data_IF_660328322419
#
_entry.id   IF_660328322419
#
_cell.length_a   1.000
_cell.length_b   1.000
_cell.length_c   1.000
_cell.angle_alpha   90.00
_cell.angle_beta   90.00
_cell.angle_gamma   90.00
#
_symmetry.space_group_name_H-M   'P 1'
#
loop_
_entity.id
_entity.type
_entity.pdbx_description
1 polymer ?
#
# COMPACT_ATOMS: atom_id res chain seq x y z
N UNK A 1 16.84 2.93 -5.37
CA UNK A 1 16.84 4.91 -4.77
C UNK A 1 17.96 5.87 -5.52
N UNK A 2 18.16 5.51 -6.54
CA UNK A 2 19.13 6.40 -7.11
C UNK A 2 18.26 7.07 -8.31
N UNK A 3 17.11 6.52 -9.25
CA UNK A 3 15.79 7.57 -9.18
C UNK A 3 15.13 8.36 -8.51
N UNK A 4 14.62 7.79 -7.42
CA UNK A 4 14.32 8.81 -6.36
C UNK A 4 15.21 9.74 -6.06
N UNK A 5 16.49 9.86 -6.21
CA UNK A 5 17.24 10.82 -6.08
C UNK A 5 17.45 12.08 -6.94
N UNK A 6 16.84 11.50 -7.99
CA UNK A 6 16.39 12.81 -9.36
C UNK A 6 15.54 13.01 -9.24
N UNK A 7 14.07 12.22 -8.78
CA UNK A 7 13.13 12.65 -8.93
C UNK A 7 12.92 13.81 -7.74
N UNK A 8 13.04 13.36 -6.62
CA UNK A 8 12.84 13.92 -5.17
C UNK A 8 13.06 15.06 -5.35
N UNK A 9 14.48 14.99 -5.84
CA UNK A 9 14.53 16.78 -5.47
C UNK A 9 13.71 17.91 -6.47
N UNK A 10 12.91 16.71 -7.64
CA UNK A 10 12.06 17.96 -7.61
C UNK A 10 10.59 18.23 -7.42
N UNK A 11 10.30 16.69 -6.18
CA UNK A 11 8.98 17.12 -5.08
C UNK A 11 9.35 17.73 -4.08
N UNK A 12 7.71 18.85 -4.49
CA UNK A 12 7.68 19.36 -2.83
C UNK A 12 6.00 19.02 -2.36
N UNK A 13 5.83 18.71 -1.37
CA UNK A 13 4.62 19.05 -0.62
C UNK A 13 4.71 19.75 0.74
N UNK A 14 3.55 20.29 0.20
CA UNK A 14 3.19 21.75 1.06
C UNK A 14 4.73 22.25 1.09
N UNK A 15 5.08 22.52 1.93
CA UNK A 15 6.18 23.44 2.24
C UNK A 15 7.91 22.50 2.30
N UNK A 16 7.46 21.35 2.43
CA UNK A 16 8.31 20.82 2.42
C UNK A 16 9.39 19.97 1.14
N UNK A 17 10.30 20.03 0.95
CA UNK A 17 11.14 19.00 0.18
C UNK A 17 11.40 17.53 0.19
N UNK A 18 10.33 16.45 -1.24
CA UNK A 18 10.82 15.43 -0.72
C UNK A 18 11.97 14.97 -1.47
N UNK A 19 12.79 15.52 -1.56
CA UNK A 19 14.58 15.05 -1.58
C UNK A 19 14.68 14.14 -0.95
N UNK A 20 15.43 13.09 -0.78
CA UNK A 20 16.21 12.07 -0.28
C UNK A 20 17.15 12.56 0.44
N UNK A 21 17.43 12.60 1.44
CA UNK A 21 18.39 13.16 2.49
C UNK A 21 18.56 12.63 3.55
N UNK A 22 20.61 12.08 3.36
CA UNK A 22 21.12 11.32 4.30
C UNK A 22 21.32 12.08 5.52
N UNK A 23 21.06 11.56 7.16
CA UNK A 23 21.04 12.19 8.18
C UNK A 23 21.79 11.44 9.07
N UNK A 24 22.64 10.58 8.60
CA UNK A 24 23.54 9.60 9.62
C UNK A 24 24.15 8.94 8.45
N UNK A 25 25.37 7.36 9.49
CA UNK A 25 25.63 6.22 8.65
C UNK A 25 24.61 5.33 8.06
N UNK A 26 23.15 4.95 8.00
CA UNK A 26 22.22 4.50 7.84
C UNK A 26 21.01 4.90 8.11
N UNK A 27 21.04 6.24 8.13
CA UNK A 27 19.79 6.87 8.24
C UNK A 27 19.48 7.69 7.14
N UNK A 28 18.23 7.69 6.84
CA UNK A 28 17.63 8.96 5.47
C UNK A 28 16.30 9.55 5.85
N UNK A 29 15.95 10.21 5.36
CA UNK A 29 14.97 11.31 5.24
C UNK A 29 13.99 11.16 4.24
N UNK A 30 12.47 11.31 3.81
CA UNK A 30 12.26 12.20 3.02
C UNK A 30 10.71 12.86 3.14
N UNK A 31 10.89 14.12 2.90
CA UNK A 31 9.87 15.11 3.93
C UNK A 31 9.97 14.87 5.16
N UNK A 32 8.69 14.37 6.15
CA UNK A 32 8.88 14.26 7.59
C UNK A 32 9.05 12.75 8.20
N UNK A 33 9.26 11.93 6.45
CA UNK A 33 9.43 10.22 7.10
C UNK A 33 11.06 9.78 7.12
N UNK A 34 11.16 9.60 8.41
CA UNK A 34 12.46 8.72 9.09
C UNK A 34 12.98 6.94 8.58
N UNK A 35 13.56 6.77 7.90
CA UNK A 35 13.86 5.51 7.73
C UNK A 35 15.13 4.77 7.64
N UNK A 36 15.43 3.86 7.84
CA UNK A 36 17.13 3.25 7.59
C UNK A 36 16.74 2.05 6.55
N UNK A 37 18.11 1.91 5.90
CA UNK A 37 18.49 1.09 4.67
C UNK A 37 18.73 -0.26 5.59
N UNK A 38 17.98 -1.13 5.17
CA UNK A 38 18.43 -2.57 6.13
C UNK A 38 19.34 -3.36 5.34
N UNK A 39 20.57 -3.71 5.77
CA UNK A 39 22.00 -4.67 4.92
C UNK A 39 21.37 -5.62 4.86
N UNK A 40 21.16 -6.71 4.00
CA UNK A 40 21.22 -7.95 3.71
C UNK A 40 21.80 -8.70 5.11
N UNK A 41 23.02 -8.62 5.62
CA UNK A 41 23.78 -9.12 6.69
C UNK A 41 22.76 -9.01 8.25
N UNK A 42 21.81 -8.07 8.30
CA UNK A 42 21.08 -7.94 9.41
C UNK A 42 20.13 -8.79 9.52
N UNK A 43 19.48 -9.28 7.98
CA UNK A 43 18.08 -9.98 7.78
C UNK A 43 18.73 -11.40 8.28
N UNK A 44 17.72 -11.95 8.71
CA UNK A 44 18.09 -13.35 9.13
C UNK A 44 18.18 -14.36 8.14
N UNK A 45 18.73 -15.42 7.79
CA UNK A 45 18.64 -16.36 6.73
C UNK A 45 17.61 -16.89 5.85
N UNK A 46 16.91 -17.33 6.84
CA UNK A 46 15.36 -17.91 6.23
C UNK A 46 14.48 -16.53 5.78
N UNK A 47 14.74 -14.64 5.98
CA UNK A 47 14.16 -13.81 6.25
C UNK A 47 13.27 -14.13 4.92
N UNK A 48 12.04 -13.45 4.51
CA UNK A 48 11.64 -13.61 3.20
C UNK A 48 11.87 -12.08 2.07
N UNK A 49 12.29 -10.97 2.84
CA UNK A 49 13.17 -9.96 2.04
C UNK A 49 14.92 -9.92 1.90
N UNK A 50 15.06 -11.25 2.37
CA UNK A 50 16.55 -11.77 1.99
C UNK A 50 16.83 -12.38 0.63
N UNK A 51 15.40 -13.20 0.25
CA UNK A 51 15.30 -13.78 -1.01
C UNK A 51 15.10 -12.38 -1.86
N UNK A 52 15.61 -12.41 -3.34
CA UNK A 52 15.61 -11.29 -4.11
C UNK A 52 15.97 -9.74 -3.71
N UNK A 53 17.11 -9.79 -2.54
CA UNK A 53 17.40 -8.62 -2.08
C UNK A 53 18.63 -8.30 -3.33
N UNK A 54 17.64 -6.34 -3.58
CA UNK A 54 18.71 -5.94 -4.53
C UNK A 54 19.14 -4.78 -3.44
N UNK A 55 20.46 -4.70 -3.72
CA UNK A 55 21.31 -3.31 -3.27
C UNK A 55 21.29 -2.19 -3.84
N UNK A 56 20.63 -2.18 -5.27
CA UNK A 56 20.08 -1.21 -5.83
C UNK A 56 18.41 -0.28 -5.69
N UNK A 57 18.42 -1.36 -4.46
CA UNK A 57 16.82 -1.19 -4.18
C UNK A 57 16.49 -2.18 -3.06
N UNK A 58 17.03 -1.52 -1.75
CA UNK A 58 17.28 -2.62 -1.06
C UNK A 58 16.33 -2.34 0.31
N UNK A 59 15.84 -3.36 1.24
CA UNK A 59 14.90 -3.80 2.51
C UNK A 59 14.96 -2.11 3.31
N UNK A 60 13.85 -1.67 3.23
CA UNK A 60 13.66 -0.47 4.57
C UNK A 60 13.11 -0.70 5.52
N UNK A 61 13.70 -0.06 6.51
CA UNK A 61 13.02 0.04 7.72
C UNK A 61 12.46 1.24 7.98
N UNK A 62 11.32 1.43 8.53
CA UNK A 62 10.55 2.76 9.50
C UNK A 62 10.04 2.50 10.62
N UNK A 63 10.65 2.58 11.77
CA UNK A 63 10.00 2.01 13.44
C UNK A 63 10.02 0.47 13.30
N UNK A 64 8.88 0.45 13.11
CA UNK A 64 8.28 -1.23 13.49
C UNK A 64 8.35 -1.79 11.95
N UNK A 65 8.05 -0.87 10.97
CA UNK A 65 7.39 -1.01 9.41
C UNK A 65 8.86 -1.58 8.81
N UNK A 66 9.13 -2.68 8.29
CA UNK A 66 9.56 -3.24 7.20
C UNK A 66 9.36 -3.30 5.46
N UNK A 67 9.98 -2.93 5.12
CA UNK A 67 9.69 -2.76 3.20
C UNK A 67 10.41 -3.45 2.91
N UNK A 68 9.92 -4.40 1.83
CA UNK A 68 11.22 -5.54 0.96
C UNK A 68 11.83 -4.68 -0.25
N UNK A 69 11.69 -3.62 -0.05
CA UNK A 69 12.54 -2.56 -0.88
C UNK A 69 12.31 -0.96 -0.79
N UNK A 70 13.15 -0.19 -1.36
CA UNK A 70 12.96 1.29 -1.22
C UNK A 70 11.79 1.54 -2.49
N UNK A 71 11.88 1.36 -3.59
CA UNK A 71 10.61 1.47 -4.27
C UNK A 71 9.40 1.28 -3.81
N UNK A 72 9.22 0.05 -2.79
CA UNK A 72 7.65 0.23 -2.32
C UNK A 72 7.27 1.23 -0.87
N UNK A 73 8.73 1.70 -0.60
CA UNK A 73 8.47 2.85 0.48
C UNK A 73 8.11 3.86 0.22
N UNK A 74 8.48 4.76 -0.13
CA UNK A 74 7.34 5.79 -1.41
C UNK A 74 6.44 5.35 -1.58
N UNK A 75 6.20 4.30 -2.31
CA UNK A 75 4.56 4.14 -2.74
C UNK A 75 3.95 4.11 -1.40
N UNK A 76 3.54 3.54 -0.55
CA UNK A 76 3.21 2.92 0.51
C UNK A 76 2.87 4.48 1.05
N UNK A 77 3.96 5.32 1.37
CA UNK A 77 4.00 6.30 2.10
C UNK A 77 2.77 7.54 1.36
N UNK A 78 2.96 7.20 -0.02
CA UNK A 78 2.61 7.93 -0.96
C UNK A 78 0.72 7.84 -0.64
N UNK A 79 0.74 6.49 -0.85
CA UNK A 79 -0.86 5.94 -0.56
C UNK A 79 -1.38 6.26 1.04
N UNK A 80 -0.31 5.98 1.97
CA UNK A 80 -1.07 6.67 3.00
C UNK A 80 -1.55 7.65 3.37
N UNK A 81 -0.87 8.86 2.56
CA UNK A 81 -1.21 10.34 3.14
C UNK A 81 -2.51 10.78 1.55
N UNK A 82 -2.56 9.84 0.75
CA UNK A 82 -3.77 10.07 -0.22
C UNK A 82 -5.07 9.74 0.54
N UNK A 83 -5.00 8.88 1.37
CA UNK A 83 -5.64 8.00 2.01
C UNK A 83 -6.34 8.94 3.26
N UNK A 84 -5.24 9.81 4.17
CA UNK A 84 -5.29 10.42 5.36
C UNK A 84 -5.01 12.07 5.16
N UNK A 85 -5.01 12.52 3.56
CA UNK A 85 -4.67 13.89 4.31
C UNK A 85 -6.07 14.94 4.18
N UNK A 86 -5.77 16.30 5.16
CA UNK A 86 -6.22 16.64 5.76
C UNK A 86 -7.20 17.52 4.06
N UNK A 87 -8.43 17.57 4.29
CA UNK A 87 -9.12 18.45 2.74
C UNK A 87 -9.84 17.45 2.27
N UNK A 88 -9.76 15.95 1.92
CA UNK A 88 -10.07 15.38 0.89
C UNK A 88 -11.21 14.54 1.91
N UNK A 89 -11.11 14.41 3.30
CA UNK A 89 -12.17 13.57 3.78
C UNK A 89 -11.95 11.78 3.90
N UNK A 90 -12.55 11.27 4.48
CA UNK A 90 -12.37 9.42 4.84
C UNK A 90 -12.15 9.25 3.26
N UNK A 91 -11.37 8.53 2.56
CA UNK A 91 -11.58 8.66 1.00
C UNK A 91 -12.19 6.82 1.40
N UNK A 92 -12.45 6.11 2.51
CA UNK A 92 -12.75 5.14 2.67
C UNK A 92 -14.21 4.89 2.15
N UNK A 93 -14.72 3.77 0.85
CA UNK A 93 -15.39 3.28 0.78
C UNK A 93 -16.27 2.07 1.08
N UNK A 94 -14.95 1.23 1.48
CA UNK A 94 -16.03 0.00 1.70
C UNK A 94 -14.90 -0.29 3.26
N UNK A 95 -15.27 -1.53 3.93
CA UNK A 95 -14.35 -1.91 4.72
C UNK A 95 -15.20 -3.15 5.08
N UNK A 96 -14.32 -4.68 4.89
CA UNK A 96 -14.68 -5.95 4.89
C UNK A 96 -14.17 -6.36 5.60
N UNK A 97 -14.48 -7.42 7.58
CA UNK A 97 -13.78 -8.46 7.90
C UNK A 97 -13.41 -9.78 7.32
N UNK A 98 -12.31 -10.31 6.85
CA UNK A 98 -12.34 -11.30 6.33
C UNK A 98 -12.07 -12.47 7.31
N UNK A 99 -10.96 -12.20 8.22
CA UNK A 99 -10.52 -12.91 9.03
C UNK A 99 -8.88 -13.38 8.65
N UNK A 100 -8.18 -13.65 9.24
CA UNK A 100 -6.29 -14.22 9.10
C UNK A 100 -7.33 -15.53 8.86
N UNK A 101 -7.74 -16.23 9.18
CA UNK A 101 -8.04 -17.69 8.53
C UNK A 101 -7.99 -18.13 7.27
N UNK A 102 -8.59 -16.88 6.63
CA UNK A 102 -9.41 -17.77 5.53
C UNK A 102 -8.14 -17.31 4.10
N UNK A 103 -7.70 -18.65 3.55
CA UNK A 103 -6.93 -19.12 2.80
C UNK A 103 -7.39 -17.63 1.82
N UNK A 104 -8.02 -17.21 0.88
CA UNK A 104 -8.38 -16.11 0.07
C UNK A 104 -7.82 -14.85 0.54
N UNK A 105 -7.55 -14.62 1.69
CA UNK A 105 -7.12 -13.77 2.36
C UNK A 105 -5.55 -13.69 2.46
N UNK A 106 -5.31 -14.75 2.73
CA UNK A 106 -4.09 -15.17 2.53
C UNK A 106 -2.91 -15.07 1.27
N UNK A 107 -3.45 -15.49 0.04
CA UNK A 107 -3.34 -15.44 -1.41
C UNK A 107 -3.51 -13.94 -1.90
N UNK A 108 -4.19 -13.56 -1.18
CA UNK A 108 -4.63 -11.68 -1.60
C UNK A 108 -3.64 -10.70 -1.07
N UNK A 109 -2.43 -11.13 0.07
CA UNK A 109 -1.25 -10.65 0.60
C UNK A 109 -0.22 -11.30 0.48
N UNK A 110 -0.18 -12.67 -0.83
CA UNK A 110 1.41 -13.16 -0.52
C UNK A 110 1.52 -13.17 -2.04
N UNK A 111 0.32 -13.28 -3.06
CA UNK A 111 0.56 -14.37 -4.62
C UNK A 111 0.65 -12.91 -5.53
N UNK A 112 1.40 -13.28 -6.78
CA UNK A 112 1.26 -12.18 -7.39
C UNK A 112 0.31 -11.65 -8.26
N UNK A 113 0.22 -10.58 -8.09
CA UNK A 113 -1.03 -9.97 -9.33
C UNK A 113 -0.18 -9.29 -10.42
N UNK A 114 -0.48 -9.63 -11.50
CA UNK A 114 -0.58 -9.17 -12.66
C UNK A 114 0.18 -7.93 -13.04
N UNK A 115 1.41 -7.43 -13.27
CA UNK A 115 1.38 -5.57 -13.38
C UNK A 115 0.44 -4.87 -14.58
N UNK A 116 -0.50 -5.63 -15.10
CA UNK A 116 -1.47 -5.57 -15.96
C UNK A 116 -2.58 -5.03 -15.78
N UNK A 117 -2.79 -5.48 -14.37
CA UNK A 117 -4.01 -5.53 -13.51
C UNK A 117 -3.72 -4.29 -12.40
N UNK A 118 -2.17 -4.11 -11.87
CA UNK A 118 -2.56 -3.58 -10.28
C UNK A 118 -0.73 -3.10 -10.04
N UNK A 119 -0.80 -2.58 -9.44
CA UNK A 119 0.69 -2.33 -8.63
C UNK A 119 0.47 -2.98 -7.12
N UNK A 120 0.81 -3.99 -6.48
CA UNK A 120 0.98 -4.54 -5.14
C UNK A 120 2.38 -4.12 -4.49
N UNK A 121 2.27 -3.92 -3.17
CA UNK A 121 3.38 -2.69 -2.29
C UNK A 121 2.77 -4.05 -0.94
N UNK A 122 3.56 -4.85 -1.00
CA UNK A 122 3.96 -5.49 0.20
C UNK A 122 4.43 -4.95 1.28
N UNK A 123 4.42 -5.08 2.35
CA UNK A 123 4.87 -4.58 3.48
C UNK A 123 4.57 -5.56 5.00
N UNK A 124 5.67 -5.07 5.76
CA UNK A 124 5.43 -6.04 7.71
C UNK A 124 6.08 -5.47 8.59
N UNK A 125 5.06 -5.21 9.76
CA UNK A 125 5.60 -5.20 10.84
C UNK A 125 5.71 -6.18 11.89
N UNK A 126 7.17 -5.93 12.27
CA UNK A 126 7.94 -7.16 13.09
C UNK A 126 8.03 -6.27 14.67
N UNK A 127 7.71 -5.39 15.02
CA UNK A 127 7.95 -4.51 16.06
C UNK A 127 9.15 -4.12 16.55
N UNK A 128 9.86 -3.89 15.40
CA UNK A 128 11.31 -3.32 15.75
C UNK A 128 12.13 -4.46 15.56
N UNK A 129 11.52 -5.82 15.54
CA UNK A 129 12.40 -7.25 15.82
C UNK A 129 12.70 -7.73 14.68
N UNK A 130 14.04 -8.20 13.86
CA UNK A 130 13.94 -8.92 12.87
C UNK A 130 13.79 -9.95 12.94
N UNK A 131 14.01 -10.65 14.31
CA UNK A 131 14.00 -12.29 14.76
C UNK A 131 12.66 -12.45 15.30
N UNK A 132 11.45 -11.55 15.38
CA UNK A 132 9.92 -11.48 15.86
C UNK A 132 9.25 -12.73 15.26
N UNK A 133 8.75 -13.21 16.24
CA UNK A 133 8.32 -15.12 15.58
C UNK A 133 6.75 -14.85 15.36
N UNK A 134 6.17 -13.14 15.93
CA UNK A 134 4.75 -12.75 15.42
C UNK A 134 5.28 -11.84 14.05
N UNK A 135 4.89 -12.19 12.63
CA UNK A 135 4.71 -11.22 11.91
C UNK A 135 3.41 -10.77 11.22
N UNK A 136 3.10 -9.72 10.78
CA UNK A 136 2.13 -9.14 10.21
C UNK A 136 2.60 -8.24 9.02
N UNK A 137 1.76 -9.07 7.39
CA UNK A 137 2.17 -8.82 6.85
C UNK A 137 0.71 -7.92 6.53
N UNK A 138 1.18 -7.00 5.26
CA UNK A 138 0.22 -6.22 5.06
C UNK A 138 0.43 -5.69 3.40
N UNK A 139 -0.87 -5.40 2.48
CA UNK A 139 -0.35 -5.27 1.33
C UNK A 139 -1.37 -4.16 0.75
N UNK A 140 -0.89 -3.23 -0.38
CA UNK A 140 -1.35 -2.23 -0.82
C UNK A 140 -1.80 -2.80 -2.48
N UNK A 141 -3.00 -2.84 -3.03
CA UNK A 141 -3.12 -3.13 -4.03
C UNK A 141 -3.77 -1.83 -5.20
N UNK A 142 -2.67 -1.19 -5.34
CA UNK A 142 -3.44 0.19 -6.77
C UNK A 142 -3.93 -0.18 -8.09
N UNK A 143 -5.23 -0.12 -7.91
CA UNK A 143 -5.86 -0.46 -9.10
C UNK A 143 -6.09 0.73 -10.01
N UNK A 144 -5.86 2.07 -10.17
CA UNK A 144 -6.20 3.12 -10.46
C UNK A 144 -4.90 4.21 -10.17
N UNK A 145 -4.79 5.44 -10.67
CA UNK A 145 -4.01 6.60 -10.47
C UNK A 145 -2.51 6.42 -10.85
N UNK A 146 -2.21 5.29 -11.48
CA UNK A 146 -0.61 5.10 -12.14
C UNK A 146 -0.49 4.72 -13.29
N UNK A 147 -1.39 5.08 -14.26
CA UNK A 147 -1.51 5.34 -15.53
C UNK A 147 -1.70 6.89 -16.14
N UNK A 148 -1.52 6.41 -17.69
CA UNK A 148 -1.95 7.92 -17.93
C UNK A 148 -2.87 8.40 -18.41
N UNK A 149 -3.93 8.93 -18.03
CA UNK A 149 -5.08 9.55 -18.39
C UNK A 149 -6.33 9.49 -17.24
N UNK A 150 -5.76 8.24 -16.39
CA UNK A 150 -6.72 7.87 -15.44
C UNK A 150 -6.54 9.26 -14.30
N UNK A 151 -8.15 9.34 -14.50
CA UNK A 151 -8.66 10.50 -13.94
C UNK A 151 -8.64 10.11 -11.76
N UNK A 152 -8.85 8.98 -11.25
CA UNK A 152 -8.77 9.12 -10.21
C UNK A 152 -7.83 7.51 -10.00
N UNK A 153 -7.80 8.15 -8.04
CA UNK A 153 -6.58 7.03 -7.50
C UNK A 153 -7.72 5.94 -6.69
N UNK A 154 -7.68 4.84 -7.00
CA UNK A 154 -8.27 3.69 -6.39
C UNK A 154 -6.91 2.83 -5.88
N UNK A 155 -7.11 1.85 -4.32
CA UNK A 155 -6.69 1.31 -4.38
C UNK A 155 -7.35 0.32 -3.38
N UNK A 156 -7.00 -1.11 -2.96
CA UNK A 156 -7.32 -1.45 -1.98
C UNK A 156 -5.99 -2.16 -0.61
N UNK A 157 -6.65 -1.54 0.51
CA UNK A 157 -5.13 -2.15 1.45
C UNK A 157 -5.83 -3.45 2.17
N UNK A 158 -5.23 -3.98 2.66
CA UNK A 158 -5.26 -5.97 3.11
C UNK A 158 -4.38 -6.31 4.55
N UNK A 159 -5.10 -5.71 5.34
CA UNK A 159 -4.08 -6.26 6.80
C UNK A 159 -5.37 -6.47 7.97
N UNK A 160 -4.72 -6.40 9.10
CA UNK A 160 -5.47 -6.94 10.24
C UNK A 160 -6.85 -7.77 10.26
N UNK A 161 -6.79 -8.57 8.96
CA UNK A 161 -7.83 -9.85 8.74
C UNK A 161 -8.93 -9.01 7.97
N UNK A 162 -8.73 -7.66 7.77
CA UNK A 162 -9.66 -6.75 6.57
C UNK A 162 -9.11 -6.54 5.63
N UNK A 163 -10.29 -5.77 4.47
CA UNK A 163 -9.61 -5.55 3.43
C UNK A 163 -10.53 -4.20 3.61
N UNK A 164 -10.27 -3.50 2.53
CA UNK A 164 -10.26 -2.06 2.75
C UNK A 164 -10.42 -1.15 1.22
N UNK A 165 -11.16 -0.58 0.96
CA UNK A 165 -11.37 0.00 -0.52
C UNK A 165 -11.32 1.27 -0.54
N UNK A 166 -10.58 2.39 -1.28
CA UNK A 166 -10.06 3.60 -0.84
C UNK A 166 -10.27 4.09 -1.98
N UNK A 167 -10.82 5.45 -2.47
CA UNK A 167 -10.86 5.95 -4.23
C UNK A 167 -10.93 7.38 -4.02
N UNK A 168 -10.23 8.11 -4.42
CA UNK A 168 -10.25 9.98 -4.98
C UNK A 168 -11.74 10.05 -5.78
N UNK A 169 -12.42 9.01 -6.31
CA UNK A 169 -13.59 9.24 -7.15
C UNK A 169 -14.67 9.95 -6.28
N UNK A 170 -15.21 11.16 -6.95
CA UNK A 170 -16.32 11.67 -6.20
C UNK A 170 -17.25 10.92 -6.57
N UNK A 171 -18.42 10.92 -5.49
CA UNK A 171 -19.52 10.25 -5.45
C UNK A 171 -20.56 10.57 -6.49
N UNK A 172 -20.77 10.01 -7.46
CA UNK A 172 -21.61 10.23 -8.52
C UNK A 172 -23.22 10.14 -8.47
N UNK A 173 -23.87 9.57 -7.31
CA UNK A 173 -24.79 9.39 -6.32
C UNK A 173 -25.26 9.43 -4.98
N UNK A 174 -26.43 9.80 -4.36
CA UNK A 174 -26.26 9.83 -3.02
C UNK A 174 -26.17 8.69 -2.17
N UNK A 175 -25.72 8.93 -0.62
CA UNK A 175 -25.24 7.33 0.05
C UNK A 175 -26.68 6.74 0.12
N UNK A 176 -27.92 6.84 -0.31
CA UNK A 176 -28.63 5.50 -0.28
C UNK A 176 -28.55 4.42 -1.47
N UNK A 177 -27.55 5.03 -2.49
CA UNK A 177 -27.74 4.34 -3.69
C UNK A 177 -26.44 2.95 -3.59
N UNK A 178 -26.81 2.00 -4.38
CA UNK A 178 -25.60 1.08 -4.15
C UNK A 178 -24.50 1.44 -4.78
N UNK A 179 -23.35 1.21 -4.03
CA UNK A 179 -22.00 1.62 -3.96
C UNK A 179 -21.42 1.70 -5.58
N UNK A 180 -21.88 0.81 -6.38
CA UNK A 180 -21.44 0.53 -7.90
C UNK A 180 -22.16 2.03 -8.70
N UNK A 181 -23.32 2.47 -8.52
CA UNK A 181 -24.27 3.96 -8.66
C UNK A 181 -23.05 5.05 -7.69
N UNK A 182 -22.39 5.09 -7.25
CA UNK A 182 -21.82 5.84 -6.31
C UNK A 182 -20.67 6.11 -6.93
N UNK A 183 -19.88 4.89 -7.23
CA UNK A 183 -18.38 5.08 -7.58
C UNK A 183 -18.37 3.92 -8.82
N UNK A 184 -18.62 4.92 -10.30
CA UNK A 184 -19.14 3.59 -11.07
C UNK A 184 -17.62 3.49 -11.58
N UNK A 185 -16.13 4.56 -11.69
CA UNK A 185 -15.11 3.96 -11.91
C UNK A 185 -14.05 3.40 -11.20
N UNK A 186 -14.76 3.09 -10.13
CA UNK A 186 -13.92 2.29 -9.14
C UNK A 186 -14.10 1.08 -8.62
N UNK A 187 -15.23 1.27 -8.89
CA UNK A 187 -16.10 -0.48 -8.61
C UNK A 187 -15.37 -1.55 -9.79
N UNK A 188 -15.44 -1.49 -11.02
CA UNK A 188 -15.46 -2.49 -12.38
C UNK A 188 -13.80 -2.47 -11.59
N UNK A 189 -12.91 -2.14 -11.47
CA UNK A 189 -11.56 -1.83 -11.05
C UNK A 189 -10.73 -3.23 -9.86
N UNK A 190 -11.76 -2.74 -8.43
CA UNK A 190 -11.93 -3.08 -7.04
C UNK A 190 -12.50 -4.71 -7.41
N UNK A 191 -13.71 -4.87 -7.98
CA UNK A 191 -14.02 -6.36 -8.73
C UNK A 191 -12.82 -7.34 -9.45
N UNK A 192 -12.73 -6.39 -10.29
CA UNK A 192 -11.09 -7.06 -11.43
C UNK A 192 -10.62 -7.97 -9.97
N UNK A 193 -9.56 -7.07 -9.59
CA UNK A 193 -8.77 -7.79 -8.00
C UNK A 193 -9.40 -8.77 -7.37
N UNK A 194 -10.62 -8.44 -6.89
CA UNK A 194 -11.10 -9.33 -5.63
C UNK A 194 -11.59 -10.53 -6.55
N UNK A 195 -12.38 -10.69 -7.63
CA UNK A 195 -12.73 -11.95 -7.78
C UNK A 195 -11.39 -12.73 -8.61
N UNK A 196 -10.54 -12.49 -9.15
CA UNK A 196 -9.21 -13.24 -8.85
C UNK A 196 -9.25 -13.94 -7.90
N UNK A 197 -9.25 -13.10 -6.56
CA UNK A 197 -9.10 -14.94 -5.30
C UNK A 197 -10.26 -15.07 -4.57
N UNK A 198 -11.88 -14.79 -5.38
CA UNK A 198 -12.98 -15.17 -5.28
C UNK A 198 -13.10 -14.37 -3.63
N UNK A 199 -13.14 -12.86 -3.61
CA UNK A 199 -13.43 -11.80 -2.54
C UNK A 199 -14.40 -11.64 -2.69
N UNK A 200 -14.95 -11.02 -4.12
CA UNK A 200 -16.09 -9.84 -4.58
C UNK A 200 -17.15 -9.84 -3.83
N UNK A 201 -17.44 -10.92 -3.58
CA UNK A 201 -19.03 -11.27 -2.63
C UNK A 201 -18.86 -10.37 -1.39
N UNK A 202 -18.16 -10.75 -0.97
CA UNK A 202 -17.39 -10.75 0.84
C UNK A 202 -16.88 -9.47 0.51
N UNK A 203 -16.83 -8.62 -0.44
CA UNK A 203 -16.23 -7.39 0.15
C UNK A 203 -17.08 -6.57 -0.44
N UNK A 204 -17.53 -6.42 -1.84
CA UNK A 204 -18.54 -5.60 -2.21
C UNK A 204 -20.02 -5.49 -2.08
N UNK A 205 -20.33 -6.82 -1.71
CA UNK A 205 -22.03 -7.03 -1.65
C UNK A 205 -22.20 -7.23 0.15
N UNK A 206 -21.16 -7.72 0.85
CA UNK A 206 -21.63 -7.92 2.53
C UNK A 206 -20.93 -6.71 3.62
N UNK A 207 -19.39 -6.05 2.67
CA UNK A 207 -18.69 -5.37 3.33
C UNK A 207 -19.51 -3.82 4.04
N UNK A 208 -19.25 -3.17 4.72
CA UNK A 208 -19.79 -1.85 5.66
C UNK A 208 -19.41 -0.72 4.59
N UNK A 209 -20.11 0.09 4.09
CA UNK A 209 -20.17 1.04 3.92
C UNK A 209 -19.82 2.39 4.91
N UNK A 210 -18.84 3.01 4.64
CA UNK A 210 -18.58 4.29 5.38
C UNK A 210 -18.61 5.81 5.18
N UNK A 211 -18.92 5.86 4.21
CA UNK A 211 -19.34 7.06 3.56
C UNK A 211 -20.20 7.47 2.68
#
# INVERSE_FOLDING_TARGET
MAIYKIIGQQLIHHTHSLALQQIGSAHYRIGDQWFRVVPLGELPGSHRYAEGYKRTDPVIRRHAFLFPSFSAFPLRTLLSQWSDEEGLGDNTVLTAPIGHDDPRYGRLLTDDIGEDLSIAIGYRTDQGDLNAAILTDYRYVIVSGFRLNETVAAHVWVGYGNIVLRTTEAPAADRSQPVAQRFPKSIPLWRRVLRHFELETDVIDRGRVIG
#
